data_IF_609899764542
#
_entry.id   IF_609899764542
#
_cell.length_a   1.000
_cell.length_b   1.000
_cell.length_c   1.000
_cell.angle_alpha   90.00
_cell.angle_beta   90.00
_cell.angle_gamma   90.00
#
_symmetry.space_group_name_H-M   'P 1'
#
loop_
_entity.id
_entity.type
_entity.pdbx_description
1 polymer ?
#
# COMPACT_ATOMS: atom_id res chain seq x y z
N UNK A 1 -48.05 63.23 58.04
CA UNK A 1 -49.03 63.66 57.06
C UNK A 1 -48.22 63.09 55.92
N UNK A 2 -49.25 62.86 54.71
CA UNK A 2 -48.97 62.18 53.84
C UNK A 2 -47.50 61.36 52.56
N UNK A 3 -47.86 60.22 52.53
CA UNK A 3 -47.49 59.54 51.95
C UNK A 3 -47.32 60.17 50.41
N UNK A 4 -45.82 59.96 49.96
CA UNK A 4 -46.03 60.08 48.41
C UNK A 4 -44.93 58.32 47.70
N UNK A 5 -45.47 57.97 47.14
CA UNK A 5 -45.36 56.75 46.34
C UNK A 5 -45.11 56.66 45.10
N UNK A 6 -44.04 56.17 44.93
CA UNK A 6 -42.52 56.58 43.95
C UNK A 6 -42.67 55.15 42.97
N UNK A 7 -43.55 54.98 42.03
CA UNK A 7 -43.68 53.88 41.16
C UNK A 7 -42.03 53.53 40.30
N UNK A 8 -41.40 52.80 40.65
CA UNK A 8 -40.12 52.54 39.73
C UNK A 8 -40.65 51.18 39.08
N UNK A 9 -41.07 51.66 37.74
CA UNK A 9 -40.74 50.75 36.76
C UNK A 9 -39.45 50.01 36.76
N UNK A 10 -39.36 48.86 36.42
CA UNK A 10 -38.73 47.99 36.39
C UNK A 10 -38.17 47.60 35.09
N UNK A 11 -37.60 48.09 33.81
CA UNK A 11 -37.45 47.46 32.71
C UNK A 11 -36.30 46.04 33.00
N UNK A 12 -36.60 44.90 32.30
CA UNK A 12 -36.46 43.73 32.23
C UNK A 12 -35.87 43.57 31.14
N UNK A 13 -34.49 44.02 31.45
CA UNK A 13 -33.74 43.67 30.04
C UNK A 13 -33.28 41.90 29.99
N UNK A 14 -34.09 41.36 28.99
CA UNK A 14 -34.09 39.84 28.52
C UNK A 14 -32.58 40.32 28.02
N UNK A 15 -31.53 40.01 28.19
CA UNK A 15 -30.40 39.34 27.31
C UNK A 15 -30.74 38.10 27.04
N UNK A 16 -30.94 37.96 25.66
CA UNK A 16 -30.91 36.44 24.71
C UNK A 16 -29.34 36.40 25.16
N UNK A 17 -28.30 35.88 25.72
CA UNK A 17 -27.69 34.97 25.79
C UNK A 17 -27.49 33.95 24.37
N UNK A 18 -27.34 34.19 23.02
CA UNK A 18 -27.08 33.40 22.09
C UNK A 18 -25.61 32.62 22.35
N UNK A 19 -26.37 31.38 23.22
CA UNK A 19 -25.52 30.59 22.97
C UNK A 19 -25.14 29.99 21.58
N UNK A 20 -23.56 31.07 21.09
CA UNK A 20 -23.12 30.22 20.03
C UNK A 20 -22.87 28.65 20.30
N UNK A 21 -23.10 27.75 20.21
CA UNK A 21 -22.17 26.32 20.16
C UNK A 21 -21.10 26.60 19.19
N UNK A 22 -20.21 26.95 19.44
CA UNK A 22 -19.13 26.32 19.05
C UNK A 22 -18.62 25.10 18.75
N UNK A 23 -19.59 24.30 18.06
CA UNK A 23 -18.80 23.04 18.09
C UNK A 23 -16.80 23.50 18.06
N UNK A 24 -16.57 23.18 19.28
CA UNK A 24 -15.45 22.80 19.60
C UNK A 24 -14.71 21.49 18.90
N UNK A 25 -13.65 21.27 18.36
CA UNK A 25 -13.57 20.17 17.84
C UNK A 25 -12.90 19.53 18.24
N UNK A 26 -14.16 18.08 18.51
CA UNK A 26 -13.90 17.07 19.87
C UNK A 26 -12.46 16.20 19.60
N UNK A 27 -11.68 17.05 20.50
CA UNK A 27 -10.22 16.74 20.95
C UNK A 27 -10.50 14.93 21.21
N UNK A 28 -10.16 14.47 20.31
CA UNK A 28 -9.55 13.01 20.71
C UNK A 28 -10.07 11.53 19.84
N UNK A 29 -10.39 11.86 18.42
CA UNK A 29 -10.06 11.10 16.86
C UNK A 29 -9.25 10.83 16.92
N UNK A 30 -8.41 9.81 16.94
CA UNK A 30 -7.02 9.45 15.90
C UNK A 30 -7.15 8.80 14.97
N UNK A 31 -7.02 8.81 13.73
CA UNK A 31 -6.93 8.21 12.81
C UNK A 31 -5.79 7.71 12.29
N UNK A 32 -5.58 5.87 12.37
CA UNK A 32 -4.73 5.51 12.64
C UNK A 32 -4.47 4.85 10.66
N UNK A 33 -3.12 5.11 10.23
CA UNK A 33 -3.04 4.59 8.57
C UNK A 33 -2.12 3.89 8.50
N UNK A 34 -2.16 2.92 7.87
CA UNK A 34 -0.94 1.34 7.93
C UNK A 34 -0.53 1.71 6.39
N UNK A 35 0.74 1.17 6.38
CA UNK A 35 1.80 1.08 5.06
C UNK A 35 2.09 -0.13 5.62
N UNK A 36 2.22 -0.63 3.89
CA UNK A 36 3.29 -1.58 4.10
C UNK A 36 4.21 -1.52 3.79
N UNK A 37 5.25 -2.02 4.12
CA UNK A 37 7.02 -1.95 4.13
C UNK A 37 7.47 -2.40 2.39
N UNK A 38 7.01 -2.20 1.72
CA UNK A 38 7.34 -2.06 0.34
C UNK A 38 8.68 -1.97 -0.19
N UNK A 39 9.58 -1.21 0.59
CA UNK A 39 10.60 -0.83 0.34
C UNK A 39 11.13 -0.65 1.86
N UNK A 40 12.59 -0.31 2.03
CA UNK A 40 13.07 0.24 3.47
C UNK A 40 11.77 0.71 4.67
N UNK A 41 11.35 0.67 5.20
CA UNK A 41 10.31 0.71 6.46
C UNK A 41 10.85 2.34 6.94
N UNK A 42 11.80 2.88 7.15
CA UNK A 42 11.82 4.10 7.83
C UNK A 42 12.01 4.80 6.48
N UNK A 43 11.96 4.60 5.10
CA UNK A 43 12.13 5.23 4.05
C UNK A 43 10.58 5.48 3.65
N UNK A 44 10.11 4.40 4.03
CA UNK A 44 8.37 4.51 3.97
C UNK A 44 7.92 5.21 4.55
N UNK A 45 8.04 5.32 6.37
CA UNK A 45 7.95 6.54 7.17
C UNK A 45 7.84 8.08 6.81
N UNK A 46 9.38 8.16 6.51
CA UNK A 46 9.68 9.45 5.95
C UNK A 46 9.07 10.08 4.35
N UNK A 47 8.43 9.21 3.45
CA UNK A 47 7.60 9.00 2.35
C UNK A 47 6.28 9.47 2.89
N UNK A 48 5.89 9.09 3.80
CA UNK A 48 4.39 9.33 3.81
C UNK A 48 4.08 10.89 5.03
N UNK A 49 5.40 11.14 5.55
CA UNK A 49 5.22 12.43 6.54
C UNK A 49 4.45 13.65 5.50
N UNK A 50 4.51 14.02 4.51
CA UNK A 50 3.65 15.24 3.64
C UNK A 50 2.59 14.76 4.04
N UNK A 51 2.12 13.58 3.26
CA UNK A 51 0.48 13.17 3.30
C UNK A 51 0.04 12.84 4.92
N UNK A 52 0.21 12.52 5.70
CA UNK A 52 -0.25 12.36 7.08
C UNK A 52 -0.47 13.80 7.49
N UNK A 53 0.52 14.95 7.32
CA UNK A 53 0.26 16.62 7.41
C UNK A 53 -0.66 17.18 6.53
N UNK A 54 -1.24 16.28 5.21
CA UNK A 54 -2.09 16.62 4.43
C UNK A 54 -3.58 16.28 5.13
N UNK A 55 -3.75 14.98 5.70
CA UNK A 55 -4.80 14.43 6.46
C UNK A 55 -5.03 14.89 7.92
N UNK A 56 -3.94 15.05 8.54
CA UNK A 56 -4.49 16.39 9.47
C UNK A 56 -4.87 17.21 9.05
N UNK A 57 -4.26 18.07 8.52
CA UNK A 57 -5.37 19.64 8.22
C UNK A 57 -6.63 19.81 7.61
N UNK A 58 -6.71 18.51 6.34
CA UNK A 58 -8.12 18.46 5.61
C UNK A 58 -8.95 17.70 6.83
N UNK A 59 -8.71 16.87 7.46
CA UNK A 59 -9.60 16.16 8.41
C UNK A 59 -10.00 16.62 9.40
N UNK A 60 -8.73 17.85 9.71
CA UNK A 60 -8.96 18.26 11.40
C UNK A 60 -8.81 17.17 12.72
N UNK A 61 -7.94 15.85 12.13
CA UNK A 61 -7.98 14.76 13.44
C UNK A 61 -6.91 14.88 13.21
N UNK A 62 -6.29 14.31 14.69
CA UNK A 62 -4.47 13.42 15.08
C UNK A 62 -4.44 12.12 14.25
N UNK A 63 -3.59 12.29 12.94
CA UNK A 63 -2.99 11.24 12.37
C UNK A 63 -1.93 10.28 12.56
N UNK A 64 -1.83 8.74 13.21
CA UNK A 64 -0.97 8.40 13.71
C UNK A 64 -0.87 7.36 12.53
N UNK A 65 0.61 7.53 11.72
CA UNK A 65 1.08 6.48 10.65
C UNK A 65 1.56 5.21 11.47
N UNK A 66 1.26 4.06 10.92
CA UNK A 66 2.06 3.31 10.92
C UNK A 66 2.72 2.10 9.97
N UNK A 67 3.78 1.98 10.43
CA UNK A 67 4.58 0.77 9.02
C UNK A 67 5.28 -0.31 9.86
N UNK A 68 4.30 -1.31 9.15
CA UNK A 68 4.50 -2.77 9.74
C UNK A 68 6.21 -3.55 9.82
N UNK A 69 6.66 -4.47 10.33
CA UNK A 69 8.20 -4.71 10.12
C UNK A 69 7.60 -5.79 8.50
N UNK A 70 6.92 -6.14 8.20
CA UNK A 70 6.29 -6.88 7.15
C UNK A 70 4.82 -6.97 6.59
N UNK A 71 4.20 -7.25 5.75
CA UNK A 71 2.89 -7.08 5.22
C UNK A 71 1.89 -7.70 5.80
N UNK A 72 2.51 -8.97 6.43
CA UNK A 72 0.97 -9.49 7.42
C UNK A 72 1.02 -8.89 8.58
N UNK A 73 2.54 -7.85 9.23
CA UNK A 73 1.94 -6.71 10.31
C UNK A 73 0.43 -6.17 10.28
N UNK A 74 0.36 -5.49 9.04
CA UNK A 74 -0.68 -4.64 8.41
C UNK A 74 -2.07 -5.34 8.38
N UNK A 75 -1.86 -6.52 7.67
CA UNK A 75 -3.01 -7.13 7.51
C UNK A 75 -3.77 -7.86 9.33
N UNK A 76 -2.58 -8.17 10.03
CA UNK A 76 -3.09 -8.13 11.38
C UNK A 76 -3.62 -7.10 12.37
N UNK A 77 -2.81 -5.70 12.13
CA UNK A 77 -3.05 -4.53 12.86
C UNK A 77 -4.66 -4.33 12.43
N UNK A 78 -5.09 -4.52 10.85
CA UNK A 78 -6.53 -4.37 10.49
C UNK A 78 -7.21 -5.20 11.31
N UNK A 79 -7.08 -6.88 11.34
CA UNK A 79 -7.60 -7.51 11.64
C UNK A 79 -8.38 -7.26 13.05
N UNK A 80 -7.51 -7.23 13.86
CA UNK A 80 -7.51 -6.62 15.44
C UNK A 80 -7.91 -5.32 15.77
N UNK A 81 -8.12 -4.57 14.43
CA UNK A 81 -8.85 -3.27 14.62
C UNK A 81 -7.72 -2.24 15.26
N UNK A 82 -6.56 -2.23 14.99
CA UNK A 82 -5.58 -1.65 15.39
C UNK A 82 -5.53 0.07 14.21
N UNK A 83 -5.95 0.01 12.89
CA UNK A 83 -5.99 0.45 11.82
C UNK A 83 -7.16 1.40 11.39
N UNK A 84 -7.39 2.34 10.62
CA UNK A 84 -8.79 2.38 10.30
C UNK A 84 -8.59 3.12 9.04
N UNK A 85 -7.45 2.77 8.20
CA UNK A 85 -7.00 3.01 7.06
C UNK A 85 -6.17 2.14 6.65
N UNK A 86 -5.61 1.33 5.40
CA UNK A 86 -4.54 0.93 5.06
C UNK A 86 -4.22 1.02 3.15
N UNK A 87 -3.06 1.50 3.22
CA UNK A 87 -2.31 1.35 1.60
C UNK A 87 -2.31 -0.01 1.63
N UNK A 88 -2.75 -0.91 0.90
CA UNK A 88 -2.13 -2.56 0.72
C UNK A 88 -1.95 -2.60 -1.00
N UNK A 89 -1.07 -4.21 -0.72
CA UNK A 89 -0.63 -4.74 -1.61
C UNK A 89 -1.96 -5.49 -2.75
N UNK A 90 -2.30 -5.76 -4.01
CA UNK A 90 -3.40 -6.38 -4.09
C UNK A 90 -3.30 -7.48 -3.29
N UNK A 91 -2.12 -8.27 -2.98
CA UNK A 91 -2.06 -9.69 -2.35
C UNK A 91 -2.90 -9.74 -0.91
N UNK A 92 -1.90 -8.66 -0.04
CA UNK A 92 -2.57 -8.20 1.11
C UNK A 92 -3.79 -7.66 1.31
N UNK A 93 -4.50 -7.36 0.30
CA UNK A 93 -5.83 -6.76 0.59
C UNK A 93 -6.77 -8.13 0.35
N UNK A 94 -6.69 -9.32 -0.79
CA UNK A 94 -7.11 -9.75 -1.04
C UNK A 94 -6.67 -11.23 0.50
N UNK A 95 -6.46 -11.22 1.44
CA UNK A 95 -5.81 -11.65 2.67
C UNK A 95 -6.81 -10.79 3.79
N UNK A 96 -6.41 -9.55 3.96
CA UNK A 96 -7.11 -8.81 4.99
C UNK A 96 -8.52 -9.01 4.75
N UNK A 97 -9.37 -8.83 3.56
CA UNK A 97 -11.00 -8.42 3.47
C UNK A 97 -11.54 -10.00 3.84
N UNK A 98 -10.56 -11.11 3.65
CA UNK A 98 -10.64 -12.20 4.55
C UNK A 98 -10.92 -12.38 5.96
N UNK A 99 -10.05 -11.31 6.47
CA UNK A 99 -9.33 -11.55 8.04
C UNK A 99 -10.34 -10.32 8.86
N UNK A 100 -10.16 -8.66 7.83
CA UNK A 100 -11.02 -7.89 8.76
C UNK A 100 -12.08 -7.43 7.81
N UNK A 101 -13.36 -6.83 8.55
CA UNK A 101 -14.16 -5.54 8.18
C UNK A 101 -13.23 -4.28 7.44
N UNK A 102 -13.10 -4.59 6.51
CA UNK A 102 -12.61 -3.80 5.61
C UNK A 102 -12.91 -3.63 4.34
N UNK A 103 -13.32 -2.41 3.05
CA UNK A 103 -13.35 -2.05 2.20
C UNK A 103 -12.27 -1.53 1.64
N UNK A 104 -12.51 -1.77 0.32
CA UNK A 104 -11.45 -1.41 -0.53
C UNK A 104 -12.31 -0.12 -0.89
N UNK A 105 -11.87 0.88 -1.25
CA UNK A 105 -12.11 2.23 -1.66
C UNK A 105 -11.79 2.96 -2.88
N UNK A 106 -10.38 3.29 -2.77
CA UNK A 106 -9.86 3.08 -4.54
C UNK A 106 -8.59 2.29 -4.86
N UNK A 107 -7.69 2.92 -5.95
CA UNK A 107 -6.85 1.94 -6.21
C UNK A 107 -5.76 2.84 -7.01
N UNK A 108 -4.62 2.84 -6.90
CA UNK A 108 -3.57 3.69 -7.51
C UNK A 108 -3.51 3.40 -8.77
N UNK A 109 -3.02 4.16 -9.79
CA UNK A 109 -2.70 4.65 -11.28
C UNK A 109 -1.17 5.00 -11.10
N UNK A 110 -0.75 4.85 -12.46
CA UNK A 110 0.74 5.09 -12.71
C UNK A 110 0.38 5.48 -14.17
N UNK A 111 0.65 6.97 -14.35
CA UNK A 111 0.32 7.31 -15.93
C UNK A 111 -1.19 6.89 -16.94
N UNK A 112 -2.09 7.13 -15.81
CA UNK A 112 -3.24 7.04 -16.04
C UNK A 112 -3.57 5.66 -15.83
N UNK A 113 -3.07 4.20 -15.32
CA UNK A 113 -2.77 2.83 -15.79
C UNK A 113 -2.78 2.27 -14.94
N UNK A 114 -4.45 1.84 -14.11
CA UNK A 114 -4.76 1.12 -12.80
C UNK A 114 -4.23 -0.18 -12.74
N UNK A 115 -2.65 -0.38 -13.12
CA UNK A 115 -2.20 -1.59 -13.29
C UNK A 115 -1.01 -1.97 -13.24
N UNK A 116 -0.71 -2.51 -12.70
CA UNK A 116 1.20 -3.11 -12.86
C UNK A 116 1.78 -4.67 -12.95
N UNK A 117 2.81 -5.27 -13.09
CA UNK A 117 3.34 -6.46 -13.46
C UNK A 117 4.40 -7.06 -12.19
N UNK A 118 4.25 -8.36 -12.54
CA UNK A 118 5.50 -8.77 -11.85
C UNK A 118 6.24 -8.91 -12.40
N UNK A 119 7.91 -8.86 -11.95
CA UNK A 119 9.29 -8.88 -13.08
C UNK A 119 10.15 -9.67 -11.98
N UNK A 120 10.45 -10.77 -13.33
CA UNK A 120 11.09 -11.75 -12.78
C UNK A 120 12.70 -10.83 -13.42
N UNK A 121 13.59 -11.19 -12.63
CA UNK A 121 15.23 -10.00 -13.08
C UNK A 121 16.25 -10.77 -12.77
N UNK A 122 17.12 -10.25 -13.25
CA UNK A 122 18.56 -10.86 -13.35
C UNK A 122 19.21 -10.19 -13.77
N UNK A 123 20.65 -10.29 -13.36
CA UNK A 123 21.21 -9.62 -14.52
C UNK A 123 21.95 -9.66 -16.01
N UNK A 124 21.98 -8.38 -16.33
CA UNK A 124 22.08 -8.56 -17.78
C UNK A 124 23.21 -9.82 -18.36
N UNK A 125 24.11 -9.93 -17.85
CA UNK A 125 25.58 -10.78 -17.88
C UNK A 125 25.65 -11.99 -17.48
N UNK A 126 24.27 -12.60 -16.97
CA UNK A 126 24.44 -13.68 -16.09
C UNK A 126 23.78 -15.00 -16.89
N UNK A 127 23.53 -14.61 -18.34
CA UNK A 127 23.18 -15.86 -19.50
C UNK A 127 22.11 -16.26 -19.00
N UNK A 128 21.11 -16.17 -18.20
CA UNK A 128 20.11 -16.23 -18.02
C UNK A 128 18.76 -15.68 -19.24
N UNK A 129 17.80 -16.82 -19.38
CA UNK A 129 17.10 -15.84 -20.47
C UNK A 129 15.45 -16.21 -20.40
N UNK A 130 15.64 -17.07 -19.66
CA UNK A 130 14.01 -18.25 -19.48
C UNK A 130 13.92 -18.16 -17.97
N UNK A 131 12.96 -18.78 -17.94
CA UNK A 131 12.22 -19.37 -16.55
C UNK A 131 12.43 -20.27 -15.98
N UNK A 132 12.97 -21.62 -17.25
CA UNK A 132 13.62 -22.89 -17.11
C UNK A 132 15.43 -22.81 -16.73
N UNK A 133 16.07 -21.70 -17.53
CA UNK A 133 17.38 -21.25 -16.87
C UNK A 133 17.58 -21.09 -15.44
N UNK A 134 16.15 -20.45 -14.53
CA UNK A 134 16.57 -20.53 -13.16
C UNK A 134 16.25 -22.04 -12.71
N UNK A 135 16.35 -22.94 -12.88
CA UNK A 135 16.58 -24.24 -12.01
C UNK A 135 17.94 -24.68 -11.82
N UNK A 136 18.54 -24.83 -11.02
CA UNK A 136 19.49 -24.89 -9.83
C UNK A 136 20.18 -23.41 -9.34
N UNK A 137 19.59 -22.29 -9.83
CA UNK A 137 19.93 -21.06 -9.41
C UNK A 137 19.25 -20.68 -7.97
N UNK A 138 20.21 -19.49 -7.34
CA UNK A 138 19.46 -18.79 -6.13
C UNK A 138 18.39 -18.09 -6.36
N UNK A 139 17.42 -17.71 -6.05
CA UNK A 139 16.21 -16.53 -6.14
C UNK A 139 15.97 -15.73 -5.38
N UNK A 140 15.64 -14.55 -5.10
CA UNK A 140 14.68 -14.04 -4.15
C UNK A 140 13.47 -13.37 -4.39
N UNK A 141 12.76 -14.00 -3.73
CA UNK A 141 11.19 -13.59 -3.27
C UNK A 141 11.35 -12.37 -2.60
N UNK A 142 10.52 -11.21 -2.94
CA UNK A 142 9.88 -10.14 -1.67
C UNK A 142 9.37 -10.88 -0.64
N UNK A 143 8.67 -9.78 -0.15
CA UNK A 143 7.85 -10.76 1.23
C UNK A 143 6.22 -11.64 0.69
N UNK A 144 6.29 -12.29 1.54
CA UNK A 144 5.56 -13.72 1.90
C UNK A 144 3.97 -13.41 1.28
N UNK A 145 3.61 -11.76 1.42
CA UNK A 145 2.18 -11.67 0.75
C UNK A 145 2.58 -10.42 0.01
N UNK A 146 3.45 -10.19 -0.71
CA UNK A 146 3.76 -9.24 -1.79
C UNK A 146 3.27 -9.53 -2.99
N UNK A 147 2.32 -8.88 -3.50
CA UNK A 147 1.94 -9.73 -4.68
C UNK A 147 2.60 -9.76 -6.25
N UNK A 148 4.04 -9.04 -6.79
CA UNK A 148 4.62 -9.48 -7.27
C UNK A 148 5.95 -9.48 -7.24
N UNK A 149 6.38 -9.36 -5.67
CA UNK A 149 7.48 -10.10 -5.11
C UNK A 149 7.33 -11.66 -4.79
N UNK A 150 6.18 -12.01 -4.59
CA UNK A 150 6.17 -13.65 -4.70
C UNK A 150 4.42 -14.49 -4.73
N UNK A 151 3.78 -13.69 -4.89
CA UNK A 151 2.17 -14.28 -5.38
C UNK A 151 2.73 -14.55 -7.09
N UNK A 152 2.68 -13.73 -7.58
CA UNK A 152 2.17 -13.75 -8.94
C UNK A 152 3.84 -14.36 -9.56
N UNK A 153 4.71 -14.51 -9.20
CA UNK A 153 5.70 -15.14 -9.46
C UNK A 153 5.88 -16.28 -9.31
N UNK A 154 5.60 -17.34 -7.96
CA UNK A 154 5.21 -18.49 -7.48
C UNK A 154 4.01 -18.92 -8.83
N UNK A 155 2.72 -17.90 -8.80
CA UNK A 155 1.93 -19.01 -10.16
C UNK A 155 2.65 -18.91 -11.47
N UNK A 156 3.52 -17.72 -11.81
CA UNK A 156 4.28 -17.62 -13.37
C UNK A 156 5.01 -19.04 -13.04
N UNK A 157 6.11 -19.46 -12.14
CA UNK A 157 6.86 -21.08 -11.95
C UNK A 157 5.72 -22.01 -11.94
N UNK A 158 4.47 -22.42 -11.67
CA UNK A 158 3.98 -23.53 -11.34
C UNK A 158 2.85 -23.53 -12.68
N UNK A 159 2.87 -22.65 -13.64
CA UNK A 159 2.20 -22.57 -15.14
C UNK A 159 3.49 -22.85 -15.85
N UNK A 160 4.68 -22.83 -15.11
CA UNK A 160 6.01 -23.96 -16.31
C UNK A 160 6.70 -24.89 -15.58
N UNK A 161 5.53 -25.45 -14.81
CA UNK A 161 5.92 -26.75 -14.17
C UNK A 161 7.04 -26.29 -13.41
N UNK A 162 7.88 -25.03 -12.85
CA UNK A 162 8.64 -25.09 -11.87
C UNK A 162 8.18 -24.71 -10.26
N UNK A 163 8.88 -25.79 -9.82
CA UNK A 163 8.76 -25.74 -7.94
C UNK A 163 9.96 -24.60 -7.55
N UNK A 164 9.88 -24.07 -7.23
CA UNK A 164 10.69 -22.99 -6.54
C UNK A 164 11.58 -23.74 -5.24
N UNK A 165 10.70 -24.52 -4.53
CA UNK A 165 11.24 -25.24 -3.03
C UNK A 165 12.39 -26.73 -3.76
N UNK A 166 11.51 -27.23 -4.74
CA UNK A 166 12.54 -28.60 -5.50
C UNK A 166 13.65 -27.83 -6.61
N UNK A 167 13.35 -26.87 -7.60
CA UNK A 167 14.18 -26.48 -8.65
C UNK A 167 15.28 -26.00 -8.34
N UNK A 168 15.04 -24.56 -7.37
CA UNK A 168 15.94 -23.65 -7.12
C UNK A 168 16.98 -23.91 -6.63
N UNK A 169 18.26 -24.12 -6.29
CA UNK A 169 19.44 -23.95 -5.55
C UNK A 169 19.01 -23.90 -4.00
N UNK A 170 18.57 -22.70 -3.86
CA UNK A 170 18.48 -21.65 -2.64
C UNK A 170 17.14 -20.62 -3.08
N UNK A 171 16.16 -20.21 -1.56
CA UNK A 171 15.53 -19.32 -2.04
C UNK A 171 15.71 -18.56 -0.95
N UNK A 172 15.76 -16.88 -1.49
CA UNK A 172 15.98 -15.92 -0.01
C UNK A 172 14.04 -14.85 -0.13
N UNK A 173 14.21 -14.65 0.82
CA UNK A 173 13.18 -13.46 1.00
C UNK A 173 13.39 -12.33 1.46
N UNK A 174 13.78 -11.30 0.44
CA UNK A 174 14.59 -10.05 0.68
C UNK A 174 13.58 -9.19 1.70
N UNK A 175 12.11 -9.33 1.59
CA UNK A 175 11.30 -8.38 2.11
C UNK A 175 11.11 -7.57 1.11
N UNK A 176 11.51 -6.66 0.92
CA UNK A 176 11.37 -4.99 -0.04
C UNK A 176 11.65 -5.02 -1.28
N UNK A 177 11.40 -4.79 -2.11
CA UNK A 177 11.64 -4.80 -3.56
C UNK A 177 12.77 -4.06 -3.64
N UNK A 178 13.38 -3.16 -3.31
CA UNK A 178 15.00 -2.28 -3.23
C UNK A 178 15.76 -3.48 -2.71
N UNK A 179 15.66 -4.46 -1.76
CA UNK A 179 16.13 -5.38 -1.20
C UNK A 179 16.32 -6.58 -2.02
N UNK A 180 15.52 -6.88 -2.89
CA UNK A 180 15.12 -7.82 -4.16
C UNK A 180 16.26 -7.06 -5.43
N UNK A 181 16.05 -6.13 -5.80
CA UNK A 181 17.24 -5.24 -6.88
C UNK A 181 18.72 -5.12 -6.75
N UNK A 182 18.42 -4.93 -5.24
CA UNK A 182 20.02 -4.80 -4.41
C UNK A 182 20.90 -6.23 -4.86
N UNK A 183 20.28 -7.22 -4.21
CA UNK A 183 20.25 -8.79 -4.50
C UNK A 183 21.02 -9.02 -5.27
N UNK A 184 19.93 -9.04 -6.12
CA UNK A 184 20.44 -9.63 -7.95
C UNK A 184 21.71 -8.41 -8.40
N UNK A 185 21.51 -6.77 -8.39
CA UNK A 185 22.42 -6.40 -8.91
C UNK A 185 24.32 -6.82 -8.05
N UNK A 186 23.97 -7.15 -6.89
CA UNK A 186 24.88 -7.39 -6.45
C UNK A 186 25.65 -8.92 -6.48
N UNK A 187 24.76 -9.46 -7.48
CA UNK A 187 25.29 -11.16 -7.55
C UNK A 187 24.79 -12.08 -6.04
N UNK A 188 24.31 -11.53 -5.25
CA UNK A 188 24.00 -12.09 -3.56
C UNK A 188 22.89 -13.22 -4.16
N UNK A 189 22.19 -13.23 -5.29
CA UNK A 189 21.15 -13.72 -5.93
C UNK A 189 21.29 -14.07 -7.52
N UNK A 190 20.75 -14.94 -8.11
CA UNK A 190 21.34 -15.23 -9.86
C UNK A 190 19.66 -14.33 -10.32
N UNK A 191 18.81 -14.14 -9.52
CA UNK A 191 17.56 -13.85 -10.40
C UNK A 191 16.59 -13.49 -8.97
N UNK A 192 15.56 -12.96 -8.95
CA UNK A 192 14.50 -11.92 -8.42
C UNK A 192 13.69 -11.56 -8.93
N UNK A 193 12.12 -12.00 -8.14
CA UNK A 193 10.86 -10.97 -8.24
C UNK A 193 10.88 -9.25 -7.71
N UNK A 194 10.27 -8.82 -8.90
CA UNK A 194 9.70 -7.46 -8.35
C UNK A 194 8.65 -7.09 -8.93
N UNK A 195 8.53 -5.40 -9.42
CA UNK A 195 7.45 -5.06 -10.19
C UNK A 195 8.03 -4.14 -11.06
N UNK A 196 7.11 -3.92 -12.67
CA UNK A 196 7.08 -2.93 -13.08
C UNK A 196 5.82 -2.03 -13.58
N UNK A 197 6.02 -1.00 -13.88
CA UNK A 197 4.58 -0.19 -14.32
C UNK A 197 4.34 -0.72 -15.12
N UNK A 198 5.49 -0.89 -16.68
CA UNK A 198 4.97 -1.44 -17.61
C UNK A 198 5.92 -2.89 -18.22
N UNK A 199 4.94 -3.54 -19.14
CA UNK A 199 6.35 -4.66 -19.30
C UNK A 199 7.11 -4.28 -20.27
N UNK A 200 7.09 -2.83 -20.86
CA UNK A 200 8.42 -2.38 -22.11
C UNK A 200 9.66 -1.71 -21.38
N UNK A 201 9.93 -2.09 -19.82
CA UNK A 201 10.80 -1.90 -18.98
C UNK A 201 11.71 -0.05 -19.12
N UNK A 202 10.20 0.99 -19.39
CA UNK A 202 10.21 2.02 -19.00
C UNK A 202 10.30 2.65 -17.80
N UNK A 203 9.24 2.00 -16.92
CA UNK A 203 9.18 2.23 -15.57
C UNK A 203 8.98 1.29 -14.75
N UNK A 204 9.73 1.06 -13.80
CA UNK A 204 10.79 -0.19 -13.05
C UNK A 204 10.96 -0.41 -11.66
N UNK A 205 11.20 -0.93 -11.03
CA UNK A 205 11.92 -0.86 -9.72
C UNK A 205 13.22 -1.02 -9.60
N UNK A 206 13.72 -1.72 -10.45
CA UNK A 206 15.00 -1.46 -10.60
C UNK A 206 15.65 0.32 -11.24
N UNK A 207 14.33 1.03 -11.67
CA UNK A 207 14.87 2.44 -12.54
C UNK A 207 14.89 3.11 -11.02
N UNK A 208 13.62 2.93 -10.44
CA UNK A 208 13.65 3.49 -8.78
C UNK A 208 14.22 3.36 -8.02
N UNK A 209 15.22 1.98 -7.62
CA UNK A 209 15.89 1.67 -6.68
C UNK A 209 17.71 1.97 -7.32
N UNK A 210 18.00 2.24 -8.51
CA UNK A 210 19.53 2.21 -8.57
C UNK A 210 19.58 3.66 -9.35
N UNK A 211 20.58 4.83 -8.33
CA UNK A 211 20.66 5.93 -8.77
C UNK A 211 21.67 5.64 -9.89
N UNK A 212 22.46 5.40 -10.12
CA UNK A 212 23.60 5.02 -11.24
C UNK A 212 22.77 4.81 -12.65
N UNK A 213 22.58 5.42 -13.54
CA UNK A 213 22.18 4.70 -14.45
C UNK A 213 23.22 3.31 -15.22
N UNK A 214 24.14 3.07 -15.09
CA UNK A 214 25.28 2.27 -15.44
C UNK A 214 24.58 0.92 -14.22
N UNK A 215 24.02 0.82 -13.60
CA UNK A 215 23.68 0.20 -12.88
C UNK A 215 22.22 -0.57 -13.28
N UNK A 216 21.36 0.18 -13.77
CA UNK A 216 20.39 0.18 -14.36
C UNK A 216 20.59 -0.88 -15.66
N UNK A 217 21.25 -0.49 -15.77
CA UNK A 217 21.30 -1.51 -17.45
C UNK A 217 22.06 -2.92 -17.08
N UNK A 218 22.48 -2.91 -16.10
CA UNK A 218 23.06 -4.45 -15.49
C UNK A 218 21.98 -5.03 -15.18
N UNK A 219 20.52 -4.75 -15.32
CA UNK A 219 19.28 -5.49 -14.46
C UNK A 219 18.74 -5.60 -15.59
N UNK A 220 17.79 -6.94 -15.81
CA UNK A 220 17.15 -6.95 -17.06
C UNK A 220 15.97 -7.73 -16.80
N UNK A 221 14.61 -7.62 -16.85
CA UNK A 221 13.63 -8.96 -17.30
C UNK A 221 13.74 -9.88 -17.92
N UNK A 222 12.99 -11.19 -17.39
CA UNK A 222 13.41 -11.98 -18.30
C UNK A 222 11.52 -12.74 -18.47
N UNK A 223 11.07 -12.43 -17.54
CA UNK A 223 9.42 -12.33 -17.67
C UNK A 223 8.68 -11.26 -17.09
N UNK A 224 7.18 -11.19 -17.47
CA UNK A 224 6.60 -10.17 -16.53
C UNK A 224 5.30 -10.89 -16.60
N UNK A 225 4.87 -11.00 -15.67
CA UNK A 225 3.11 -11.50 -15.27
C UNK A 225 2.44 -10.96 -16.55
N UNK A 226 0.99 -11.90 -16.28
CA UNK A 226 0.10 -10.90 -16.95
C UNK A 226 -0.70 -9.74 -15.89
N UNK A 227 -1.55 -8.97 -16.35
CA UNK A 227 -1.71 -7.06 -16.04
C UNK A 227 -2.28 -7.23 -14.57
N UNK A 228 -1.76 -6.95 -13.61
CA UNK A 228 -2.14 -7.03 -11.91
C UNK A 228 -2.94 -5.64 -11.38
N UNK A 229 -4.28 -5.76 -10.98
CA UNK A 229 -4.60 -4.47 -10.73
C UNK A 229 -4.27 -3.79 -9.51
N UNK A 230 -3.66 -2.03 -9.31
CA UNK A 230 -2.85 -1.76 -8.72
C UNK A 230 -3.01 -2.34 -7.36
N UNK A 231 -1.95 -1.44 -6.72
CA UNK A 231 -2.13 -1.20 -5.16
C UNK A 231 -3.36 -0.61 -4.44
N UNK A 232 -4.09 -0.53 -3.14
CA UNK A 232 -4.98 0.06 -3.41
C UNK A 232 -4.69 0.56 -1.93
N UNK A 233 -6.08 1.82 -1.18
CA UNK A 233 -6.19 2.27 0.13
C UNK A 233 -7.85 1.54 0.04
N UNK A 234 -7.94 0.70 1.64
CA UNK A 234 -8.53 0.19 2.53
C UNK A 234 -9.17 1.29 3.49
N UNK A 235 -10.51 1.21 3.68
CA UNK A 235 -11.09 1.61 4.81
C UNK A 235 -11.44 0.63 5.32
N UNK A 236 -11.53 0.73 7.15
CA UNK A 236 -11.97 0.19 8.06
C UNK A 236 -13.90 0.53 7.89
N UNK A 237 -14.34 -0.68 7.96
CA UNK A 237 -16.12 -0.38 7.75
C UNK A 237 -16.69 0.24 8.93
N UNK A 238 -16.10 0.40 10.18
CA UNK A 238 -16.10 0.64 11.55
C UNK A 238 -16.31 2.80 11.63
N UNK A 239 -15.34 2.80 9.89
CA UNK A 239 -14.90 4.53 10.27
C UNK A 239 -16.26 5.26 9.67
N UNK A 240 -16.37 6.24 10.51
CA UNK A 240 -17.68 7.23 10.31
C UNK A 240 -17.55 7.41 9.05
N UNK A 241 -18.70 7.26 8.12
CA UNK A 241 -19.10 7.15 7.00
C UNK A 241 -18.54 8.66 6.03
N UNK A 242 -18.63 9.97 6.84
CA UNK A 242 -18.18 11.24 6.68
C UNK A 242 -16.85 11.31 6.20
N UNK A 243 -16.31 10.93 7.43
CA UNK A 243 -14.61 10.52 7.63
C UNK A 243 -14.28 9.41 6.46
N UNK A 244 -14.52 9.05 5.79
CA UNK A 244 -14.50 7.99 4.61
C UNK A 244 -14.33 8.70 3.46
N UNK A 245 -15.65 9.52 3.48
CA UNK A 245 -15.96 10.19 1.69
C UNK A 245 -14.54 10.57 2.28
N UNK A 246 -14.90 12.12 2.77
CA UNK A 246 -13.50 13.31 2.67
C UNK A 246 -12.39 12.32 2.67
N UNK A 247 -12.23 11.54 3.42
CA UNK A 247 -10.15 10.65 2.59
C UNK A 247 -10.46 10.24 1.12
N UNK A 248 -11.80 9.68 0.86
CA UNK A 248 -11.88 9.30 -0.54
C UNK A 248 -12.04 10.81 -1.55
N UNK A 249 -12.11 11.89 -1.46
CA UNK A 249 -12.09 13.01 -2.35
C UNK A 249 -10.76 13.16 -1.58
N UNK A 250 -10.07 13.81 -0.43
CA UNK A 250 -8.80 13.97 -0.72
C UNK A 250 -7.83 13.37 -1.59
N UNK A 251 -7.63 12.11 -1.35
CA UNK A 251 -6.73 11.17 -2.63
C UNK A 251 -7.09 11.67 -3.67
N UNK A 252 -8.51 11.66 -4.31
CA UNK A 252 -9.28 12.03 -5.90
C UNK A 252 -8.47 13.49 -5.98
N UNK A 253 -8.35 14.28 -5.44
CA UNK A 253 -8.11 15.74 -5.67
C UNK A 253 -6.69 15.79 -5.52
N UNK A 254 -5.72 14.88 -4.61
CA UNK A 254 -4.52 15.13 -4.77
C UNK A 254 -3.77 14.61 -6.42
N UNK A 255 -4.45 13.66 -6.94
CA UNK A 255 -4.28 12.96 -7.69
C UNK A 255 -4.84 13.66 -9.22
N UNK A 256 -4.74 15.11 -9.13
CA UNK A 256 -5.12 16.38 -10.18
C UNK A 256 -4.29 17.52 -9.70
N UNK A 257 -3.97 17.71 -8.35
CA UNK A 257 -2.96 18.70 -8.10
C UNK A 257 -1.45 17.91 -8.93
N UNK A 258 -0.63 18.65 -8.88
CA UNK A 258 0.45 18.67 -9.31
C UNK A 258 1.61 18.48 -8.10
N UNK A 259 1.77 19.36 -6.94
CA UNK A 259 2.10 18.84 -5.33
C UNK A 259 1.58 17.49 -5.15
N UNK A 260 0.23 17.44 -5.16
CA UNK A 260 -0.41 15.71 -4.84
C UNK A 260 0.62 14.84 -5.59
N UNK A 261 0.56 14.79 -7.05
CA UNK A 261 0.85 13.70 -7.49
C UNK A 261 2.78 13.94 -7.40
N UNK A 262 3.30 14.52 -6.99
CA UNK A 262 4.67 14.45 -6.23
C UNK A 262 5.26 13.67 -5.10
N UNK A 263 4.06 14.07 -4.24
CA UNK A 263 4.24 13.66 -2.86
C UNK A 263 3.53 12.16 -3.11
N UNK A 264 2.75 11.62 -3.73
CA UNK A 264 2.31 10.29 -4.29
C UNK A 264 3.63 9.34 -4.91
N UNK A 265 4.01 10.07 -5.91
CA UNK A 265 5.07 9.56 -6.44
C UNK A 265 6.35 9.24 -5.32
N UNK A 266 6.78 10.33 -4.55
CA UNK A 266 7.80 9.80 -3.65
C UNK A 266 7.59 8.72 -2.60
N UNK A 267 6.18 8.38 -2.12
CA UNK A 267 5.71 7.49 -1.49
C UNK A 267 5.94 6.31 -1.96
N UNK A 268 5.19 5.88 -3.29
CA UNK A 268 4.87 4.73 -3.99
C UNK A 268 4.60 4.76 -5.62
N UNK A 269 5.35 5.65 -6.07
CA UNK A 269 5.25 5.97 -7.37
C UNK A 269 4.03 5.92 -7.69
N UNK A 270 2.75 6.38 -7.32
CA UNK A 270 1.30 6.45 -7.88
C UNK A 270 1.02 8.16 -7.92
N UNK A 271 0.54 7.82 -9.27
CA UNK A 271 0.41 9.34 -10.11
C UNK A 271 -0.85 9.75 -9.81
N UNK A 272 -1.94 8.75 -9.24
CA UNK A 272 -3.36 9.24 -8.80
C UNK A 272 -4.21 8.29 -8.50
N UNK A 273 -5.28 8.63 -8.09
CA UNK A 273 -6.34 7.04 -7.64
C UNK A 273 -7.19 7.15 -8.78
N UNK A 274 -7.75 5.80 -8.90
CA UNK A 274 -9.22 5.88 -9.34
C UNK A 274 -10.36 4.81 -8.26
N UNK A 275 -11.69 5.07 -8.28
CA UNK A 275 -12.64 3.90 -7.24
C UNK A 275 -12.03 3.08 -7.77
N UNK A 276 -12.39 1.77 -6.67
CA UNK A 276 -11.73 0.28 -6.75
C UNK A 276 -13.05 -0.03 -5.86
N UNK A 277 -13.04 -1.52 -6.51
CA UNK A 277 -14.69 -2.45 -5.86
C UNK A 277 -13.57 -3.95 -5.78
N UNK A 278 -13.97 -4.97 -4.46
CA UNK A 278 -13.64 -6.31 -4.21
C UNK A 278 -13.23 -6.50 -5.80
N UNK A 279 -14.29 -6.78 -6.51
CA UNK A 279 -14.42 -7.66 -8.06
C UNK A 279 -12.98 -7.21 -8.67
N UNK A 280 -12.51 -6.11 -8.59
CA UNK A 280 -11.29 -5.96 -9.08
C UNK A 280 -9.99 -6.83 -8.81
N UNK A 281 -10.14 -7.02 -7.74
CA UNK A 281 -9.47 -7.99 -7.35
C UNK A 281 -9.53 -9.88 -7.58
N UNK A 282 -10.11 -10.01 -7.99
CA UNK A 282 -11.04 -11.70 -8.14
C UNK A 282 -9.19 -12.11 -9.13
N UNK A 283 -8.86 -11.44 -9.47
CA UNK A 283 -7.16 -12.20 -10.38
C UNK A 283 -6.60 -12.51 -9.78
N UNK A 284 -6.77 -11.49 -8.40
CA UNK A 284 -5.15 -11.84 -7.39
C UNK A 284 -5.59 -12.87 -6.19
N UNK A 285 -6.97 -13.31 -6.66
CA UNK A 285 -7.42 -14.57 -5.74
C UNK A 285 -7.12 -15.68 -6.46
N UNK A 286 -7.80 -15.26 -8.00
CA UNK A 286 -6.75 -16.67 -8.51
C UNK A 286 -6.03 -17.13 -8.45
N UNK A 287 -4.87 -15.99 -8.74
CA UNK A 287 -3.48 -16.09 -8.53
C UNK A 287 -2.56 -16.99 -7.13
N UNK A 288 -3.66 -16.93 -6.17
CA UNK A 288 -3.36 -17.53 -4.62
C UNK A 288 -3.36 -19.13 -5.11
N UNK A 289 -4.56 -19.37 -5.56
CA UNK A 289 -5.04 -20.61 -5.93
C UNK A 289 -3.85 -21.06 -7.43
N UNK A 290 -3.41 -20.36 -7.75
CA UNK A 290 -2.83 -20.71 -8.92
C UNK A 290 -1.92 -21.03 -8.43
N UNK A 291 -0.73 -20.49 -7.67
CA UNK A 291 0.16 -20.24 -7.12
C UNK A 291 0.29 -21.53 -5.96
N UNK A 292 -0.63 -21.79 -5.79
CA UNK A 292 -0.96 -22.90 -4.77
C UNK A 292 -0.29 -22.51 -3.00
N UNK A 293 -0.93 -21.33 -2.82
CA UNK A 293 -0.86 -20.66 -1.76
C UNK A 293 -2.31 -20.82 -1.01
N UNK A 294 -2.38 -21.61 0.12
CA UNK A 294 -3.63 -21.07 0.81
C UNK A 294 -3.46 -19.86 1.84
N UNK A 295 -4.85 -19.25 1.41
CA UNK A 295 -5.17 -17.83 2.00
C UNK A 295 -4.67 -17.76 3.91
N UNK A 296 -5.13 -18.82 4.45
CA UNK A 296 -5.17 -19.32 6.28
C UNK A 296 -3.88 -19.70 6.68
N UNK A 297 -3.00 -20.15 5.96
CA UNK A 297 -1.31 -20.67 6.08
C UNK A 297 -0.59 -19.32 5.97
N UNK A 298 -1.04 -18.54 4.90
CA UNK A 298 -0.23 -16.96 5.18
C UNK A 298 0.29 -16.69 6.20
N UNK A 299 -1.07 -16.11 7.25
CA UNK A 299 -1.15 -16.08 8.04
C UNK A 299 -0.29 -16.86 9.63
N UNK A 300 -0.34 -18.06 9.26
CA UNK A 300 0.79 -18.63 10.17
C UNK A 300 2.01 -19.27 9.91
N UNK A 301 2.62 -19.12 8.86
CA UNK A 301 3.72 -19.59 8.66
C UNK A 301 4.87 -18.30 10.12
N UNK A 302 4.07 -17.80 11.10
CA UNK A 302 4.91 -16.91 11.81
C UNK A 302 5.01 -17.24 13.32
N UNK A 303 4.16 -18.83 13.70
CA UNK A 303 4.24 -19.47 14.94
C UNK A 303 5.15 -19.93 15.24
N UNK A 304 6.04 -20.29 14.31
CA UNK A 304 7.12 -21.99 14.06
C UNK A 304 8.44 -21.19 13.88
#
# INVERSE_FOLDING_TARGET
MKNIMLHVCGLLMLVFAWLACSDSPKAGRTLRVGFVPAEDAQQVMQNAQPLVEILRNELGMEIQPFVATDYTGVVEALRVNKLDVAFLAPASYVLAKNEANIKVVLKSERKGIPFYYAALITRADSGIKTLEDLRGKTFAFGDSLSTTGHVFPRKMFKEHGIDPVRDFKQILYSGGHDATVLAVLNGKVDAGATYANSPDNEDTAWMRYLKDPQDVKKIRAIAFSEPIPADNLVISEALDPRVAQKLVDIFLELSRDPKGKKMLRDLYQIDGFVTASDKDYDSVRRAFTGAGIQLKEALQKKKS
#
